data_IF_060371572207
#
_entry.id   IF_060371572207
#
_cell.length_a   1.000
_cell.length_b   1.000
_cell.length_c   1.000
_cell.angle_alpha   90.00
_cell.angle_beta   90.00
_cell.angle_gamma   90.00
#
_symmetry.space_group_name_H-M   'P 1'
#
loop_
_entity.id
_entity.type
_entity.pdbx_description
1 polymer ?
#
# COMPACT_ATOMS: atom_id res chain seq x y z
N UNK A 1 -23.59 9.89 1.60
CA UNK A 1 -22.48 9.64 0.32
C UNK A 1 -21.77 8.09 0.71
N UNK A 2 -21.63 7.20 0.25
CA UNK A 2 -21.32 6.07 0.63
C UNK A 2 -19.82 6.36 0.81
N UNK A 3 -19.41 6.48 1.93
CA UNK A 3 -17.90 6.24 2.45
C UNK A 3 -16.77 4.75 2.31
N UNK A 4 -16.39 5.06 1.10
CA UNK A 4 -16.06 3.92 0.28
C UNK A 4 -13.91 4.33 0.25
N UNK A 5 -13.54 2.87 0.21
CA UNK A 5 -12.22 3.21 0.17
C UNK A 5 -12.09 1.88 -0.61
N UNK A 6 -11.15 1.82 -1.68
CA UNK A 6 -10.44 1.48 -2.47
C UNK A 6 -9.19 0.75 -2.12
N UNK A 7 -9.05 -0.57 -1.70
CA UNK A 7 -7.73 -1.35 -1.60
C UNK A 7 -7.09 -2.17 -2.32
N UNK A 8 -5.78 -1.94 -2.60
CA UNK A 8 -5.24 -2.19 -3.79
C UNK A 8 -4.50 -3.52 -3.14
N UNK A 9 -4.25 -4.53 -3.94
CA UNK A 9 -3.29 -5.76 -3.52
C UNK A 9 -2.61 -5.96 -4.44
N UNK A 10 -1.59 -6.56 -4.20
CA UNK A 10 -0.88 -7.20 -4.91
C UNK A 10 -1.31 -8.56 -5.60
N UNK A 11 -1.06 -9.06 -6.69
CA UNK A 11 -1.26 -10.77 -7.31
C UNK A 11 -0.13 -11.20 -7.47
N UNK A 12 1.06 -10.64 -7.21
CA UNK A 12 2.56 -11.54 -7.28
C UNK A 12 2.92 -12.42 -6.18
N UNK A 13 3.73 -13.65 -6.30
CA UNK A 13 3.38 -14.75 -5.62
C UNK A 13 4.85 -14.85 -5.19
N UNK A 14 5.77 -14.57 -6.12
CA UNK A 14 7.06 -14.85 -5.85
C UNK A 14 8.38 -14.18 -5.74
N UNK A 15 9.25 -14.62 -4.81
CA UNK A 15 10.46 -13.77 -5.11
C UNK A 15 11.59 -14.04 -5.54
N UNK A 16 12.27 -13.10 -6.14
CA UNK A 16 13.40 -13.48 -6.85
C UNK A 16 14.38 -14.68 -6.73
N UNK A 17 14.42 -15.41 -7.29
CA UNK A 17 15.90 -16.82 -7.04
C UNK A 17 15.11 -17.55 -5.28
N UNK A 18 14.23 -17.25 -5.05
CA UNK A 18 13.57 -18.03 -3.95
C UNK A 18 12.39 -18.85 -4.08
N UNK A 19 12.05 -19.38 -3.50
CA UNK A 19 10.38 -20.53 -3.68
C UNK A 19 9.69 -19.77 -2.42
N UNK A 20 10.22 -18.94 -1.66
CA UNK A 20 9.72 -18.43 -0.35
C UNK A 20 7.98 -17.80 -1.61
N UNK A 21 6.79 -17.87 -0.97
CA UNK A 21 5.74 -17.08 -1.17
C UNK A 21 5.71 -15.62 -0.42
N UNK A 22 5.39 -14.71 -1.40
CA UNK A 22 5.42 -13.85 -1.18
C UNK A 22 3.80 -12.98 -1.31
N UNK A 23 3.24 -11.83 -1.21
CA UNK A 23 2.34 -11.02 -1.07
C UNK A 23 1.97 -9.69 -0.22
N UNK A 24 0.86 -9.63 -0.03
CA UNK A 24 0.08 -8.95 1.17
C UNK A 24 0.81 -9.33 2.52
N UNK A 25 1.61 -8.42 3.43
CA UNK A 25 2.04 -8.58 5.05
C UNK A 25 1.23 -8.29 5.60
N UNK A 26 0.57 -9.60 6.19
CA UNK A 26 -0.51 -9.44 7.38
C UNK A 26 -0.60 -8.42 8.17
N UNK A 27 0.23 -7.59 8.82
CA UNK A 27 -0.74 -6.65 10.20
C UNK A 27 -0.32 -5.48 9.16
N UNK A 28 -0.45 -4.83 7.57
CA UNK A 28 -0.45 -3.78 7.46
C UNK A 28 -1.85 -3.64 6.57
N UNK A 29 -2.45 -4.88 6.20
CA UNK A 29 -4.01 -4.59 5.77
C UNK A 29 -4.80 -4.80 7.16
N UNK A 30 -4.48 -5.74 8.24
CA UNK A 30 -5.71 -5.93 9.15
C UNK A 30 -5.39 -4.60 10.12
N UNK A 31 -4.46 -4.41 10.74
CA UNK A 31 -4.56 -3.23 11.19
C UNK A 31 -5.82 -1.95 10.63
N UNK A 32 -5.31 -1.60 9.57
CA UNK A 32 -5.74 -1.10 8.64
C UNK A 32 -7.51 -1.07 8.56
N UNK A 33 -7.41 -2.31 8.54
CA UNK A 33 -8.71 -3.37 8.13
C UNK A 33 -9.71 -2.20 8.93
N UNK A 34 -9.82 -3.31 10.20
CA UNK A 34 -10.93 -2.99 11.11
C UNK A 34 -10.66 -1.72 11.76
N UNK A 35 -9.74 -0.61 11.93
CA UNK A 35 -9.94 0.91 11.96
C UNK A 35 -10.78 1.13 10.76
N UNK A 36 -10.48 1.38 9.51
CA UNK A 36 -11.20 1.81 8.46
C UNK A 36 -12.70 1.18 8.98
N UNK A 37 -12.93 0.17 8.83
CA UNK A 37 -14.46 -0.78 8.75
C UNK A 37 -15.34 0.02 10.29
N UNK A 38 -14.44 0.29 11.60
CA UNK A 38 -14.83 0.37 12.94
C UNK A 38 -15.41 2.27 12.49
N UNK A 39 -14.76 3.01 12.26
CA UNK A 39 -15.09 4.20 11.04
C UNK A 39 -16.40 4.27 10.16
N UNK A 40 -17.08 3.37 9.92
CA UNK A 40 -18.00 3.08 9.27
C UNK A 40 -17.74 3.49 7.68
N UNK A 41 -16.13 2.93 6.92
CA UNK A 41 -15.79 3.02 5.69
C UNK A 41 -16.03 1.56 5.09
N UNK A 42 -16.51 1.49 3.98
CA UNK A 42 -16.97 -0.22 3.27
C UNK A 42 -15.84 0.40 1.84
N UNK A 43 -14.78 -1.37 2.60
CA UNK A 43 -13.39 -1.26 1.83
C UNK A 43 -13.82 -2.59 0.68
N UNK A 44 -13.79 -2.00 -0.57
CA UNK A 44 -13.46 -2.54 -1.62
C UNK A 44 -12.13 -2.96 -2.26
N UNK A 45 -11.73 -4.53 -2.27
CA UNK A 45 -10.80 -5.10 -2.69
C UNK A 45 -10.47 -5.49 -4.34
N UNK A 46 -9.07 -4.76 -4.53
CA UNK A 46 -9.00 -5.46 -5.93
C UNK A 46 -7.75 -5.62 -6.23
N UNK A 47 -7.65 -6.33 -6.95
CA UNK A 47 -5.83 -6.56 -7.55
C UNK A 47 -5.75 -6.74 -9.01
N UNK A 48 -4.57 -7.08 -9.68
CA UNK A 48 -4.18 -6.75 -11.24
C UNK A 48 -4.93 -7.95 -11.78
N UNK A 49 -5.12 -8.90 -10.93
CA UNK A 49 -5.17 -10.58 -11.57
C UNK A 49 -6.35 -10.95 -10.89
N UNK A 50 -7.74 -10.20 -10.21
CA UNK A 50 -8.57 -10.81 -9.54
C UNK A 50 -8.08 -11.99 -8.43
N UNK A 51 -9.48 -12.37 -7.51
CA UNK A 51 -9.43 -13.52 -7.13
C UNK A 51 -8.69 -13.38 -6.19
N UNK A 52 -8.26 -14.92 -5.21
CA UNK A 52 -7.24 -14.44 -4.32
C UNK A 52 -6.09 -13.55 -3.87
N UNK A 53 -5.81 -12.96 -2.71
CA UNK A 53 -5.15 -11.53 -2.74
C UNK A 53 -3.88 -12.73 -1.99
N UNK A 54 -2.34 -12.96 -2.98
CA UNK A 54 -1.73 -13.84 -2.10
C UNK A 54 -0.82 -13.41 -0.58
N UNK A 55 -1.17 -13.80 0.43
CA UNK A 55 -0.58 -13.52 1.90
C UNK A 55 0.83 -14.10 1.85
N UNK A 56 1.81 -13.20 2.35
CA UNK A 56 3.03 -13.94 2.70
C UNK A 56 2.91 -14.26 3.97
N UNK A 57 3.69 -15.43 3.88
CA UNK A 57 3.32 -16.41 4.93
C UNK A 57 4.54 -16.05 6.29
N UNK A 58 5.19 -15.96 5.77
CA UNK A 58 6.16 -15.34 7.21
C UNK A 58 5.91 -14.24 7.81
N UNK A 59 4.98 -13.47 6.87
CA UNK A 59 3.95 -12.49 8.36
C UNK A 59 3.26 -12.75 9.56
N UNK A 60 2.55 -14.33 8.91
CA UNK A 60 1.47 -14.58 9.97
C UNK A 60 2.25 -15.58 10.74
N UNK A 61 3.51 -16.16 10.53
CA UNK A 61 4.54 -16.82 11.57
C UNK A 61 4.84 -15.37 12.63
N UNK A 62 5.77 -14.38 12.16
CA UNK A 62 5.92 -13.00 12.62
C UNK A 62 4.81 -12.16 13.45
N UNK A 63 3.62 -12.36 13.36
CA UNK A 63 2.49 -11.63 13.99
C UNK A 63 1.53 -12.52 14.79
N UNK A 64 1.89 -13.52 14.98
CA UNK A 64 1.23 -14.98 15.71
C UNK A 64 0.32 -14.31 16.62
N UNK A 65 0.75 -13.65 17.57
CA UNK A 65 0.81 -12.67 19.02
C UNK A 65 -0.32 -11.73 18.49
N UNK A 66 -0.16 -11.35 17.25
CA UNK A 66 -0.80 -10.10 17.10
C UNK A 66 -2.37 -10.02 17.51
N UNK A 67 -2.95 -9.79 17.98
CA UNK A 67 -4.59 -9.67 17.58
C UNK A 67 -5.08 -9.23 16.80
N UNK A 68 -5.39 -8.40 16.07
CA UNK A 68 -6.09 -7.73 14.84
C UNK A 68 -5.25 -8.98 14.09
N UNK A 69 -4.14 -9.23 13.73
CA UNK A 69 -3.42 -10.04 12.68
C UNK A 69 -4.50 -11.82 12.97
N UNK A 70 -4.36 -12.11 14.42
CA UNK A 70 -4.62 -13.15 14.88
C UNK A 70 -6.58 -13.37 14.10
N UNK A 71 -7.09 -11.86 14.57
CA UNK A 71 -8.50 -11.58 14.38
C UNK A 71 -8.93 -12.05 13.00
N UNK A 72 -8.00 -10.78 11.96
CA UNK A 72 -7.93 -10.82 10.39
C UNK A 72 -7.99 -12.83 10.14
N UNK A 73 -7.03 -13.64 10.31
CA UNK A 73 -7.49 -14.83 9.53
C UNK A 73 -8.74 -15.85 9.84
N UNK A 74 -9.01 -15.35 11.57
CA UNK A 74 -9.96 -15.93 11.36
C UNK A 74 -11.72 -15.51 11.11
N UNK A 75 -11.56 -13.84 10.88
CA UNK A 75 -12.74 -13.68 10.24
C UNK A 75 -13.32 -13.90 9.06
N UNK A 76 -14.38 -14.55 8.88
CA UNK A 76 -14.55 -14.73 7.89
C UNK A 76 -15.15 -13.56 6.70
N UNK A 77 -15.77 -13.14 7.10
CA UNK A 77 -15.92 -11.72 5.75
C UNK A 77 -14.69 -10.91 5.99
N UNK A 78 -13.46 -10.82 6.76
CA UNK A 78 -12.37 -10.44 6.15
C UNK A 78 -11.80 -11.49 5.17
N UNK A 79 -11.31 -12.87 5.39
CA UNK A 79 -11.25 -14.09 4.60
C UNK A 79 -11.74 -14.23 3.30
N UNK A 80 -13.60 -13.95 3.13
CA UNK A 80 -13.55 -13.76 2.03
C UNK A 80 -13.27 -12.28 1.27
N UNK A 81 -13.49 -11.57 1.91
CA UNK A 81 -13.04 -10.25 1.20
C UNK A 81 -11.21 -10.12 0.44
N UNK A 82 -10.41 -10.45 1.02
CA UNK A 82 -9.24 -10.75 0.31
C UNK A 82 -8.80 -11.99 -0.54
N UNK A 83 -10.23 -13.22 -0.30
CA UNK A 83 -10.30 -14.27 -1.57
C UNK A 83 -10.67 -13.92 -2.87
N UNK A 84 -11.30 -12.69 -2.87
CA UNK A 84 -12.71 -12.44 -4.23
C UNK A 84 -12.10 -10.87 -3.73
N UNK A 85 -10.56 -10.56 -4.55
CA UNK A 85 -10.62 -9.64 -5.58
C UNK A 85 -11.13 -8.64 -6.47
N UNK A 86 -11.48 -7.61 -6.74
CA UNK A 86 -11.80 -7.92 -8.35
C UNK A 86 -10.92 -7.19 -9.28
N UNK A 87 -11.21 -7.36 -9.89
CA UNK A 87 -9.75 -7.11 -11.03
C UNK A 87 -9.89 -5.71 -11.73
N UNK A 88 -8.13 -4.64 -11.08
CA UNK A 88 -7.94 -3.63 -11.62
C UNK A 88 -8.72 -2.99 -12.91
N UNK A 89 -8.87 -4.61 -13.66
CA UNK A 89 -9.71 -3.69 -15.04
C UNK A 89 -10.84 -3.17 -15.56
N UNK A 90 -11.62 -3.65 -13.66
CA UNK A 90 -12.67 -2.76 -13.76
C UNK A 90 -13.06 -1.79 -13.11
N UNK A 91 -11.54 -0.76 -12.98
CA UNK A 91 -11.66 0.14 -12.33
C UNK A 91 -11.18 1.66 -13.41
N UNK A 92 -11.66 2.51 -13.58
CA UNK A 92 -10.66 3.48 -14.19
C UNK A 92 -10.61 5.12 -13.78
N UNK A 93 -10.23 5.62 -14.31
CA UNK A 93 -10.28 7.25 -13.90
C UNK A 93 -11.82 7.43 -13.78
N UNK A 94 -12.86 7.50 -14.58
CA UNK A 94 -14.16 7.42 -14.02
C UNK A 94 -14.35 6.64 -12.21
N UNK A 95 -13.98 6.26 -12.15
CA UNK A 95 -14.36 5.29 -10.71
C UNK A 95 -13.78 6.07 -9.46
N UNK A 96 -12.66 6.88 -9.78
CA UNK A 96 -12.26 7.55 -8.60
C UNK A 96 -13.21 8.33 -7.99
N UNK A 97 -14.23 8.67 -8.53
CA UNK A 97 -15.53 9.71 -8.58
C UNK A 97 -16.40 8.31 -7.06
N UNK A 98 -16.10 7.41 -7.30
CA UNK A 98 -17.21 6.23 -6.39
C UNK A 98 -16.50 5.91 -4.93
N UNK A 99 -14.81 6.62 -4.98
CA UNK A 99 -14.41 5.99 -3.81
C UNK A 99 -13.84 7.51 -2.99
N UNK A 100 -13.54 7.39 -1.66
CA UNK A 100 -12.90 8.75 -0.82
C UNK A 100 -11.13 8.54 -0.57
N UNK A 101 -11.18 7.52 -0.97
CA UNK A 101 -9.35 7.17 -0.16
C UNK A 101 -8.68 5.71 -1.32
N UNK A 102 -7.86 5.94 -1.45
CA UNK A 102 -7.17 4.79 -2.05
C UNK A 102 -5.78 4.17 -1.52
N UNK A 103 -5.76 2.83 -1.20
CA UNK A 103 -4.68 2.28 -0.17
C UNK A 103 -3.93 0.97 -0.57
N UNK A 104 -2.86 0.69 -0.37
CA UNK A 104 -2.23 -0.10 -1.26
C UNK A 104 -1.46 -0.89 0.12
N UNK A 105 -1.38 -1.70 0.84
CA UNK A 105 -1.00 -2.56 1.72
C UNK A 105 0.55 -2.88 1.17
N UNK A 106 1.07 -3.58 2.05
CA UNK A 106 2.23 -4.12 1.47
C UNK A 106 2.82 -5.41 1.59
N UNK A 107 3.97 -5.57 2.10
CA UNK A 107 5.11 -6.83 1.00
C UNK A 107 5.74 -7.09 -0.14
N UNK A 108 6.57 -7.44 0.27
CA UNK A 108 7.44 -7.49 -1.07
C UNK A 108 6.70 -7.90 -2.39
N UNK A 109 5.31 -7.84 -2.75
CA UNK A 109 4.61 -8.88 -3.84
C UNK A 109 4.72 -7.39 -4.87
N UNK A 110 4.00 -6.32 -4.08
CA UNK A 110 3.52 -4.63 -4.72
C UNK A 110 5.15 -3.94 -5.10
N UNK A 111 6.74 -4.70 -5.36
CA UNK A 111 7.51 -4.40 -5.84
C UNK A 111 7.45 -4.88 -7.38
N UNK A 112 6.95 -6.13 -7.90
CA UNK A 112 6.98 -6.75 -8.79
C UNK A 112 5.45 -6.28 -9.75
N UNK A 113 4.87 -6.05 -9.30
CA UNK A 113 3.38 -5.64 -10.14
C UNK A 113 2.27 -4.55 -10.48
N UNK A 114 2.65 -4.01 -9.11
CA UNK A 114 2.04 -2.75 -9.12
C UNK A 114 2.91 -1.76 -9.94
N UNK A 115 3.53 -1.26 -9.54
CA UNK A 115 4.40 -0.44 -10.46
C UNK A 115 4.51 0.15 -12.16
N UNK A 116 4.29 -1.11 -12.55
CA UNK A 116 4.30 -1.80 -14.27
C UNK A 116 2.71 -2.06 -14.36
N UNK A 117 2.03 -1.91 -13.47
CA UNK A 117 0.57 -1.95 -14.09
C UNK A 117 -0.10 -0.31 -14.61
N UNK A 118 -0.55 -0.08 -15.45
CA UNK A 118 -1.22 0.90 -16.25
C UNK A 118 -2.69 1.30 -15.53
N UNK A 119 -3.04 0.39 -15.27
CA UNK A 119 -4.11 0.82 -14.30
C UNK A 119 -4.09 1.16 -12.87
N UNK A 120 -3.17 0.44 -12.11
CA UNK A 120 -2.80 1.11 -10.74
C UNK A 120 -2.09 2.30 -11.02
N UNK A 121 -1.28 2.81 -12.69
CA UNK A 121 -0.70 4.07 -12.35
C UNK A 121 -1.67 5.23 -12.33
N UNK A 122 -2.73 4.82 -13.38
CA UNK A 122 -4.25 5.54 -13.57
C UNK A 122 -4.94 6.04 -12.25
N UNK A 123 -5.01 4.93 -11.52
CA UNK A 123 -5.63 5.02 -10.12
C UNK A 123 -5.12 5.74 -8.99
N UNK A 124 -4.06 5.80 -9.13
CA UNK A 124 -3.08 6.76 -8.05
C UNK A 124 -3.47 8.01 -8.31
N UNK A 125 -2.67 8.48 -9.55
CA UNK A 125 -2.91 9.36 -10.45
C UNK A 125 -4.33 10.26 -10.28
N UNK A 126 -5.48 9.56 -10.50
CA UNK A 126 -6.67 9.86 -10.38
C UNK A 126 -6.79 10.59 -8.87
N UNK A 127 -7.16 9.60 -8.11
CA UNK A 127 -6.58 9.67 -6.70
C UNK A 127 -6.30 11.21 -5.89
N UNK A 128 -5.11 11.27 -6.47
CA UNK A 128 -3.83 11.83 -5.87
C UNK A 128 -5.01 13.33 -6.64
N UNK A 129 -4.58 13.92 -7.83
CA UNK A 129 -5.12 14.37 -8.64
C UNK A 129 -6.41 15.76 -8.26
N UNK A 130 -7.02 14.67 -7.54
CA UNK A 130 -8.65 14.87 -7.41
C UNK A 130 -8.53 15.10 -5.91
N UNK A 131 -7.39 15.61 -5.60
CA UNK A 131 -6.90 15.49 -3.99
C UNK A 131 -7.90 14.64 -2.83
N UNK A 132 -7.63 13.40 -3.34
CA UNK A 132 -8.15 12.17 -2.21
C UNK A 132 -6.72 11.79 -1.76
N UNK A 133 -7.12 11.25 -0.30
CA UNK A 133 -6.34 10.25 0.29
C UNK A 133 -6.07 9.25 -0.27
N UNK A 134 -4.15 8.73 -0.68
CA UNK A 134 -3.77 7.83 -1.60
C UNK A 134 -2.37 7.51 -0.37
N UNK A 135 -2.44 6.57 -0.11
CA UNK A 135 -2.14 5.92 0.81
C UNK A 135 -1.04 4.56 0.39
N UNK A 136 0.03 4.07 1.39
CA UNK A 136 0.72 2.84 0.60
C UNK A 136 1.67 2.85 1.99
N UNK A 137 2.44 1.23 2.52
CA UNK A 137 2.62 0.89 3.58
C UNK A 137 3.73 0.23 2.97
N UNK A 138 5.06 0.42 3.72
CA UNK A 138 6.30 -0.80 3.61
C UNK A 138 6.73 -0.60 2.48
N UNK A 139 6.79 -1.50 1.55
CA UNK A 139 6.80 -1.96 -0.26
C UNK A 139 5.92 -0.87 -1.08
N UNK A 140 4.72 -1.27 -0.48
CA UNK A 140 3.82 -0.24 -1.14
C UNK A 140 3.82 0.80 -1.99
N UNK A 141 4.80 1.73 -1.70
CA UNK A 141 5.18 3.43 -1.82
C UNK A 141 5.91 2.66 -3.32
N UNK A 142 6.41 1.39 -3.58
CA UNK A 142 6.64 1.11 -4.99
C UNK A 142 5.93 1.07 -6.02
N UNK A 143 4.68 1.18 -5.54
CA UNK A 143 3.26 1.45 -7.04
C UNK A 143 3.75 3.19 -7.14
N UNK A 144 3.85 3.66 -6.57
CA UNK A 144 4.15 5.71 -6.53
C UNK A 144 5.06 5.92 -7.60
N UNK A 145 6.43 5.13 -7.79
CA UNK A 145 7.79 5.52 -8.19
C UNK A 145 7.84 6.03 -9.75
N UNK A 146 6.95 4.89 -10.29
CA UNK A 146 6.84 5.24 -12.19
C UNK A 146 5.08 6.25 -12.58
N UNK A 147 4.34 6.65 -11.26
CA UNK A 147 3.24 7.48 -11.65
C UNK A 147 3.61 8.67 -12.15
N UNK A 148 3.47 9.22 -13.31
CA UNK A 148 3.29 10.12 -14.19
C UNK A 148 1.99 11.57 -13.91
N UNK A 149 1.96 12.06 -12.86
CA UNK A 149 1.00 13.06 -13.17
C UNK A 149 0.34 14.18 -14.61
N UNK A 150 -0.77 14.74 -14.66
CA UNK A 150 -1.02 15.32 -15.62
C UNK A 150 0.30 16.15 -16.42
N UNK A 151 1.22 16.63 -15.31
CA UNK A 151 2.16 17.80 -15.92
C UNK A 151 3.20 16.99 -16.48
N UNK A 152 3.37 15.61 -16.73
CA UNK A 152 4.48 15.00 -16.71
C UNK A 152 5.54 14.68 -15.87
N UNK A 153 5.34 15.00 -14.97
CA UNK A 153 6.04 15.02 -13.35
C UNK A 153 6.00 13.60 -13.00
N UNK A 154 6.99 12.85 -12.11
CA UNK A 154 7.21 11.60 -11.54
C UNK A 154 5.89 12.19 -10.09
N UNK A 155 5.17 11.66 -9.56
CA UNK A 155 3.90 11.56 -8.14
C UNK A 155 4.90 12.05 -7.20
N UNK A 156 5.91 11.30 -7.25
CA UNK A 156 6.28 11.34 -5.88
C UNK A 156 8.20 12.68 -5.59
N UNK A 157 8.20 13.06 -7.00
CA UNK A 157 8.61 13.98 -7.28
C UNK A 157 8.32 15.88 -6.22
N UNK A 158 9.54 16.06 -5.46
CA UNK A 158 9.30 17.36 -4.50
C UNK A 158 8.77 16.84 -3.31
N UNK A 159 7.95 15.97 -3.18
CA UNK A 159 6.91 15.26 -2.21
C UNK A 159 8.35 14.26 -1.12
N UNK A 160 7.77 14.70 0.00
CA UNK A 160 8.15 14.26 1.71
C UNK A 160 7.43 12.67 1.65
N UNK A 161 8.37 11.47 1.96
CA UNK A 161 7.85 10.31 1.25
C UNK A 161 9.02 9.43 2.55
N UNK A 162 7.94 7.92 2.74
CA UNK A 162 8.63 6.80 3.53
C UNK A 162 8.56 5.71 2.40
N UNK A 163 9.29 4.39 2.66
CA UNK A 163 9.19 3.37 2.30
C UNK A 163 9.86 2.96 3.48
N UNK A 164 9.61 1.34 3.57
CA UNK A 164 10.59 0.49 3.55
C UNK A 164 12.21 0.40 2.89
N UNK A 165 12.80 0.81 3.94
CA UNK A 165 14.08 1.31 3.76
C UNK A 165 15.13 -0.05 3.48
N UNK A 166 16.99 0.55 2.73
CA UNK A 166 16.82 -0.32 2.27
C UNK A 166 17.82 -0.93 3.49
N UNK A 167 17.93 -0.34 4.76
CA UNK A 167 18.57 -1.07 5.89
C UNK A 167 17.91 -2.07 6.04
N UNK A 168 16.92 -2.20 5.79
CA UNK A 168 14.98 -2.90 6.67
C UNK A 168 15.58 -4.36 5.50
N UNK A 169 15.60 -4.03 4.76
CA UNK A 169 16.06 -4.57 3.29
C UNK A 169 17.10 -5.75 3.58
N UNK A 170 18.13 -5.19 3.69
CA UNK A 170 19.35 -5.62 4.26
C UNK A 170 19.21 -6.76 5.44
N UNK A 171 18.43 -6.00 6.47
CA UNK A 171 18.53 -6.98 7.61
C UNK A 171 17.66 -8.18 7.44
N UNK A 172 16.77 -8.00 6.38
CA UNK A 172 16.04 -8.87 6.01
C UNK A 172 15.80 -10.18 5.35
N UNK A 173 17.54 -9.30 4.71
CA UNK A 173 18.34 -10.82 3.89
C UNK A 173 17.75 -10.66 2.45
N UNK A 174 16.67 -9.70 1.96
CA UNK A 174 15.91 -9.85 0.54
C UNK A 174 16.56 -9.31 -0.42
N UNK A 175 17.41 -8.25 -0.13
CA UNK A 175 18.23 -7.09 -0.76
C UNK A 175 17.93 -7.59 -2.42
N UNK A 176 18.57 -8.97 -3.11
CA UNK A 176 18.65 -9.11 -3.89
C UNK A 176 17.30 -10.27 -4.53
N UNK A 177 16.29 -10.35 -3.99
CA UNK A 177 15.24 -10.69 -4.09
C UNK A 177 13.85 -10.01 -4.03
N UNK A 178 13.78 -8.87 -4.58
CA UNK A 178 13.33 -8.03 -4.86
C UNK A 178 13.76 -7.28 -6.68
N UNK A 179 13.12 -6.76 -7.44
CA UNK A 179 13.56 -6.48 -8.55
C UNK A 179 14.10 -5.03 -8.24
N UNK A 180 14.34 -4.43 -7.82
CA UNK A 180 15.02 -3.01 -7.10
C UNK A 180 14.44 -2.50 -6.12
N UNK A 181 15.66 -1.84 -5.27
CA UNK A 181 15.14 -1.31 -4.02
C UNK A 181 14.30 -0.12 -3.80
N UNK A 182 12.82 -0.36 -2.92
CA UNK A 182 12.22 0.85 -3.20
C UNK A 182 12.47 2.40 -2.55
N UNK A 183 13.42 2.68 -1.12
CA UNK A 183 14.37 3.57 -1.12
C UNK A 183 14.85 4.36 -1.84
N UNK A 184 15.86 3.09 -2.74
CA UNK A 184 16.37 3.74 -3.86
C UNK A 184 15.90 4.63 -4.59
N UNK A 185 15.10 3.79 -5.06
CA UNK A 185 14.03 4.16 -5.99
C UNK A 185 13.47 5.36 -6.27
N UNK A 186 12.52 5.49 -4.93
CA UNK A 186 12.16 6.50 -4.26
C UNK A 186 12.45 7.99 -4.70
N UNK A 187 14.13 7.80 -4.12
CA UNK A 187 15.01 8.85 -4.49
C UNK A 187 15.38 9.51 -5.98
N UNK A 188 15.38 8.10 -6.13
CA UNK A 188 16.01 8.57 -7.77
C UNK A 188 14.25 9.62 -8.72
N UNK A 189 13.66 8.72 -8.34
CA UNK A 189 12.37 9.69 -9.12
C UNK A 189 12.33 11.63 -8.04
N UNK A 190 13.03 11.99 -7.02
CA UNK A 190 13.02 12.86 -6.87
C UNK A 190 12.55 13.31 -5.66
N UNK A 191 12.02 12.21 -5.03
CA UNK A 191 11.70 12.22 -3.26
C UNK A 191 12.37 12.94 -2.39
N UNK A 192 11.58 14.08 -1.85
CA UNK A 192 12.49 14.21 -0.08
C UNK A 192 12.13 12.63 0.72
N UNK A 193 12.50 11.60 0.63
CA UNK A 193 12.54 10.93 1.47
C UNK A 193 13.22 11.11 3.03
N UNK A 194 12.83 10.15 3.81
CA UNK A 194 12.66 10.46 5.48
C UNK A 194 12.32 9.04 5.90
N UNK A 195 13.58 8.51 7.14
CA UNK A 195 12.95 7.73 7.69
C UNK A 195 13.93 7.81 8.88
N UNK A 196 12.90 6.80 10.56
CA UNK A 196 13.48 6.38 11.39
C UNK A 196 14.30 5.44 11.28
N UNK A 197 14.39 5.12 12.08
CA UNK A 197 15.59 3.70 12.52
C UNK A 197 14.93 2.65 12.57
N UNK A 198 15.98 1.59 11.53
CA UNK A 198 15.07 0.30 10.84
C UNK A 198 13.97 -0.09 12.00
N UNK A 199 12.82 -0.82 11.68
CA UNK A 199 11.64 -1.34 12.35
C UNK A 199 10.72 0.07 12.96
N UNK A 200 11.10 0.78 13.43
CA UNK A 200 10.35 1.95 14.00
C UNK A 200 8.97 2.48 13.06
N UNK A 201 8.28 2.48 13.71
CA UNK A 201 7.12 3.55 13.33
C UNK A 201 7.48 4.43 12.79
N UNK A 202 7.26 4.85 11.80
CA UNK A 202 7.24 6.56 10.62
C UNK A 202 6.22 6.52 9.52
N UNK A 203 5.25 7.12 9.80
CA UNK A 203 4.45 7.44 8.98
C UNK A 203 4.67 9.62 7.84
N UNK A 204 4.03 9.53 7.21
CA UNK A 204 4.91 10.34 6.19
C UNK A 204 3.31 10.98 5.98
N UNK A 205 3.07 12.28 5.79
CA UNK A 205 1.85 12.52 5.44
C UNK A 205 1.84 14.16 4.52
N UNK A 206 2.51 13.64 3.11
CA UNK A 206 2.56 15.31 2.33
C UNK A 206 0.93 15.89 1.96
N UNK A 207 0.94 16.77 1.95
CA UNK A 207 0.06 17.93 1.94
C UNK A 207 0.15 18.64 0.83
N UNK A 208 1.38 18.90 0.10
CA UNK A 208 1.82 20.28 -1.00
C UNK A 208 0.86 20.29 -1.94
N UNK A 209 0.40 21.13 -2.09
CA UNK A 209 -0.46 21.46 -3.71
C UNK A 209 -1.99 20.93 -2.87
N UNK A 210 -2.42 21.32 -1.80
CA UNK A 210 -3.65 20.54 -1.90
C UNK A 210 -3.96 19.51 -1.55
N UNK A 211 -3.09 18.76 -2.15
CA UNK A 211 -3.29 17.13 -2.00
C UNK A 211 -2.47 16.30 -0.95
N UNK A 212 -3.29 14.72 -0.98
CA UNK A 212 -2.49 14.56 0.54
C UNK A 212 -2.22 12.99 0.29
N UNK A 213 -0.85 12.80 -0.44
CA UNK A 213 -0.16 11.50 0.05
C UNK A 213 0.52 10.96 1.10
N UNK A 214 0.06 9.55 1.48
CA UNK A 214 0.31 9.41 3.11
C UNK A 214 1.38 7.87 2.30
N UNK A 215 2.40 7.45 3.25
CA UNK A 215 3.54 6.75 3.22
C UNK A 215 3.41 6.25 4.60
N UNK A 216 3.53 4.92 5.28
CA UNK A 216 4.21 4.35 5.59
C UNK A 216 5.47 3.38 5.87
N UNK A 217 6.63 3.27 6.27
CA UNK A 217 7.74 2.96 6.51
C UNK A 217 7.70 1.37 6.64
N UNK A 218 6.84 1.07 7.18
CA UNK A 218 7.40 -0.92 7.72
C UNK A 218 6.25 -1.00 7.83
N UNK A 219 5.93 -2.44 8.44
CA UNK A 219 4.57 -2.83 9.44
C UNK A 219 4.08 -1.88 10.68
N UNK A 220 5.13 -2.03 11.40
CA UNK A 220 5.33 -0.42 12.53
C UNK A 220 3.91 0.37 12.25
N UNK A 221 4.28 0.98 10.88
CA UNK A 221 3.51 1.82 10.49
C UNK A 221 1.64 1.88 10.17
N UNK A 222 1.80 0.56 9.77
CA UNK A 222 0.55 -0.10 9.28
C UNK A 222 -0.77 1.07 10.31
N UNK A 223 -0.83 0.53 11.48
CA UNK A 223 -2.34 1.34 12.17
C UNK A 223 -1.67 3.00 12.09
N UNK A 224 -0.92 3.92 11.86
CA UNK A 224 -0.30 4.91 11.36
C UNK A 224 -0.86 5.60 10.44
N UNK A 225 -0.81 4.80 9.08
CA UNK A 225 -1.40 5.11 8.05
C UNK A 225 -2.45 4.91 7.72
N UNK A 226 -3.32 4.04 8.47
CA UNK A 226 -4.51 3.79 8.65
C UNK A 226 -5.56 5.15 9.30
N UNK A 227 -4.99 5.66 10.52
CA UNK A 227 -5.40 6.73 11.06
C UNK A 227 -4.97 8.03 10.03
N UNK A 228 -3.81 8.17 9.44
CA UNK A 228 -3.73 9.15 8.78
C UNK A 228 -4.89 9.27 7.75
N UNK A 229 -5.13 8.12 7.22
CA UNK A 229 -6.06 8.16 6.03
C UNK A 229 -7.42 8.75 7.20
N UNK A 230 -8.21 8.43 7.35
CA UNK A 230 -9.27 8.97 8.76
C UNK A 230 -9.21 10.28 8.70
N UNK A 231 -7.90 10.58 9.24
CA UNK A 231 -7.85 12.41 9.41
C UNK A 231 -7.65 12.71 8.26
N UNK A 232 -7.53 12.55 7.12
CA UNK A 232 -7.21 13.25 5.87
C UNK A 232 -9.35 13.35 5.35
N UNK A 233 -9.39 12.24 5.51
CA UNK A 233 -10.95 12.53 5.26
C UNK A 233 -12.23 12.63 5.95
N UNK A 234 -11.80 13.56 6.84
CA UNK A 234 -12.47 13.98 8.21
C UNK A 234 -11.91 15.96 7.67
N UNK A 235 -10.83 15.94 7.04
CA UNK A 235 -10.52 17.56 6.80
C UNK A 235 -11.11 18.18 5.85
#
# INVERSE_FOLDING_TARGET
MSKKILVVFTSHTKLIGSDHPTGYYLPEIAHPYYLLKNAGYTLVAASPKAGEAPLDQSSVEAFKNDEDSVKFLKDSEAQSWVSNTKPLSEFSSSSVSEFDAIFYPGGHGPCFDLPVDSTSQELIRGFYEAGKPTAAVCHAPAAFTDVKLSDGSYLVNGKNVTCFTNEEEEQAGLTKAIPWLVESRIIERGAKFDKTQPWGEKVIVDKSGGKVLISGQNPASALGVGKEILNALKA
#
